data_IF_195952517181
#
_entry.id   IF_195952517181
#
_cell.length_a   1.000
_cell.length_b   1.000
_cell.length_c   1.000
_cell.angle_alpha   90.00
_cell.angle_beta   90.00
_cell.angle_gamma   90.00
#
_symmetry.space_group_name_H-M   'P 1'
#
loop_
_entity.id
_entity.type
_entity.pdbx_description
1 polymer ?
#
# COMPACT_ATOMS: atom_id res chain seq x y z
N UNK A 1 -42.52 29.00 -4.38
CA UNK A 1 -40.99 29.46 -3.43
C UNK A 1 -41.06 28.57 -1.98
N UNK A 2 -40.59 27.65 -1.21
CA UNK A 2 -39.20 27.15 -1.87
C UNK A 2 -39.17 25.77 -1.61
N UNK A 3 -38.12 24.98 -2.35
CA UNK A 3 -38.30 23.75 -2.33
C UNK A 3 -36.95 23.17 -1.27
N UNK A 4 -36.85 22.64 -0.41
CA UNK A 4 -35.62 22.31 0.72
C UNK A 4 -35.26 20.94 -0.40
N UNK A 5 -34.14 20.98 -0.82
CA UNK A 5 -32.93 19.41 -1.00
C UNK A 5 -32.57 19.21 0.11
N UNK A 6 -32.75 18.21 0.49
CA UNK A 6 -32.04 17.01 1.17
C UNK A 6 -30.64 16.63 0.74
N UNK A 7 -29.51 16.98 0.73
CA UNK A 7 -28.65 16.87 0.33
C UNK A 7 -27.97 15.59 1.17
N UNK A 8 -28.25 14.45 1.05
CA UNK A 8 -27.79 13.10 1.40
C UNK A 8 -26.26 12.62 0.60
N UNK A 9 -25.45 13.35 1.37
CA UNK A 9 -23.90 13.00 1.36
C UNK A 9 -23.90 11.41 1.81
N UNK A 10 -24.15 10.32 1.35
CA UNK A 10 -23.91 9.50 1.04
C UNK A 10 -23.00 8.21 0.88
N UNK A 11 -22.18 7.57 1.91
CA UNK A 11 -21.67 6.54 2.11
C UNK A 11 -20.22 6.45 2.20
N UNK A 12 -19.67 6.53 2.97
CA UNK A 12 -17.92 6.30 3.30
C UNK A 12 -17.32 5.75 4.20
N UNK A 13 -18.19 5.87 5.53
CA UNK A 13 -17.88 5.94 6.86
C UNK A 13 -17.93 4.05 7.65
N UNK A 14 -19.02 3.17 6.71
CA UNK A 14 -18.98 1.70 7.57
C UNK A 14 -17.74 1.07 7.63
N UNK A 15 -16.98 1.34 6.74
CA UNK A 15 -15.89 0.16 6.95
C UNK A 15 -15.05 -0.06 7.57
N UNK A 16 -14.18 1.22 8.03
CA UNK A 16 -13.56 1.71 9.39
C UNK A 16 -13.99 1.09 10.55
N UNK A 17 -15.33 1.13 10.57
CA UNK A 17 -16.09 0.82 12.15
C UNK A 17 -16.01 -0.88 12.45
N UNK A 18 -16.44 -1.31 11.20
CA UNK A 18 -16.73 -2.80 11.34
C UNK A 18 -15.54 -3.53 11.65
N UNK A 19 -14.36 -3.06 11.04
CA UNK A 19 -13.10 -3.71 11.51
C UNK A 19 -12.23 -3.72 13.12
N UNK A 20 -13.29 -2.88 14.08
CA UNK A 20 -12.49 -2.72 14.97
C UNK A 20 -13.32 -3.45 16.56
N UNK A 21 -14.65 -3.96 15.94
CA UNK A 21 -15.66 -5.07 16.56
C UNK A 21 -15.31 -6.67 16.42
N UNK A 22 -14.47 -7.14 15.61
CA UNK A 22 -14.44 -8.47 15.13
C UNK A 22 -13.13 -9.07 15.55
N UNK A 23 -13.21 -10.14 16.52
CA UNK A 23 -12.31 -11.21 16.99
C UNK A 23 -11.99 -11.99 16.38
N UNK A 24 -10.39 -12.25 16.35
CA UNK A 24 -9.72 -13.15 15.43
C UNK A 24 -9.47 -14.32 15.47
N UNK A 25 -9.94 -15.54 14.58
CA UNK A 25 -9.75 -16.95 14.41
C UNK A 25 -8.32 -17.13 14.87
N UNK A 26 -7.70 -17.85 15.67
CA UNK A 26 -6.36 -18.35 16.04
C UNK A 26 -5.89 -19.35 14.76
N UNK A 27 -4.94 -18.83 14.31
CA UNK A 27 -4.42 -20.13 13.86
C UNK A 27 -3.83 -21.51 14.02
N UNK A 28 -3.83 -22.46 12.99
CA UNK A 28 -2.80 -23.23 13.42
C UNK A 28 -1.60 -23.86 13.28
N UNK A 29 -0.55 -23.82 13.75
CA UNK A 29 0.50 -24.04 13.10
C UNK A 29 1.16 -25.40 12.49
N UNK A 30 1.20 -25.46 11.71
CA UNK A 30 1.89 -26.63 10.88
C UNK A 30 3.37 -26.68 10.62
N UNK A 31 4.46 -26.98 10.87
CA UNK A 31 6.18 -27.39 10.69
C UNK A 31 6.12 -27.97 9.85
N UNK A 32 6.93 -27.46 8.69
CA UNK A 32 7.21 -28.70 7.51
C UNK A 32 8.68 -29.32 8.32
N UNK A 33 9.63 -30.61 7.95
CA UNK A 33 10.85 -30.99 8.11
C UNK A 33 11.48 -30.67 7.22
N UNK A 34 12.57 -30.41 6.85
CA UNK A 34 13.80 -30.40 5.41
C UNK A 34 14.97 -31.51 5.27
N UNK A 35 14.85 -32.09 4.35
CA UNK A 35 15.73 -32.96 4.07
C UNK A 35 16.85 -32.81 2.99
N UNK A 36 18.23 -32.64 3.59
CA UNK A 36 19.46 -31.72 2.22
C UNK A 36 19.70 -32.87 0.87
N UNK A 37 19.06 -32.30 -0.31
CA UNK A 37 19.70 -32.86 -1.47
C UNK A 37 20.38 -32.23 -2.02
N UNK A 38 22.21 -32.78 -2.42
CA UNK A 38 22.79 -32.09 -2.78
C UNK A 38 22.97 -31.79 -4.52
N UNK A 39 22.97 -30.48 -4.77
CA UNK A 39 22.89 -30.17 -6.25
C UNK A 39 23.94 -29.82 -6.79
N UNK A 40 24.51 -30.51 -8.47
CA UNK A 40 25.80 -29.82 -9.52
C UNK A 40 25.48 -29.15 -10.06
N UNK A 41 26.28 -28.18 -10.46
CA UNK A 41 26.49 -26.63 -11.38
C UNK A 41 25.46 -27.46 -12.72
N UNK A 42 25.29 -26.21 -13.14
CA UNK A 42 24.33 -25.92 -14.38
C UNK A 42 24.93 -24.60 -15.12
N UNK A 43 25.74 -24.49 -16.78
CA UNK A 43 26.31 -23.34 -17.17
C UNK A 43 25.70 -22.40 -16.91
N UNK A 44 26.12 -20.69 -16.61
CA UNK A 44 25.24 -19.64 -16.77
C UNK A 44 24.69 -18.99 -18.08
N UNK A 45 23.35 -18.61 -18.32
CA UNK A 45 22.49 -17.86 -19.00
C UNK A 45 23.32 -16.22 -19.39
N UNK A 46 22.87 -16.22 -20.29
CA UNK A 46 24.03 -15.05 -20.85
C UNK A 46 22.59 -13.46 -20.53
N UNK A 47 23.45 -11.98 -20.15
CA UNK A 47 22.49 -11.12 -19.35
C UNK A 47 20.84 -10.71 -20.12
N UNK A 48 20.28 -10.87 -20.03
CA UNK A 48 18.44 -10.10 -20.43
C UNK A 48 18.92 -8.81 -19.80
N UNK A 49 18.36 -7.68 -20.53
CA UNK A 49 18.14 -6.15 -19.82
C UNK A 49 17.36 -5.99 -18.40
N UNK A 50 18.18 -5.76 -17.33
CA UNK A 50 17.31 -5.79 -16.13
C UNK A 50 16.68 -4.51 -16.09
N UNK A 51 15.88 -4.64 -15.90
CA UNK A 51 14.55 -3.33 -15.57
C UNK A 51 14.75 -2.83 -13.76
N UNK A 52 16.07 -2.51 -13.59
CA UNK A 52 16.81 -2.06 -12.81
C UNK A 52 15.80 -0.85 -12.99
N UNK A 53 14.95 -0.35 -11.33
CA UNK A 53 14.53 0.82 -10.93
C UNK A 53 15.42 1.65 -10.92
N UNK A 54 15.65 2.88 -11.31
CA UNK A 54 16.41 3.78 -11.16
C UNK A 54 16.59 4.73 -10.20
N UNK A 55 17.56 5.10 -9.51
CA UNK A 55 17.25 6.00 -7.75
C UNK A 55 17.51 7.49 -8.48
N UNK A 56 16.91 8.02 -8.31
CA UNK A 56 16.19 9.30 -8.88
C UNK A 56 16.27 10.09 -7.22
N UNK A 57 17.18 11.02 -7.17
CA UNK A 57 17.21 11.67 -5.95
C UNK A 57 16.11 12.32 -5.61
N UNK A 58 15.43 12.23 -3.75
CA UNK A 58 14.51 12.44 -3.48
C UNK A 58 14.43 14.10 -3.29
N UNK A 59 13.21 15.01 -3.43
CA UNK A 59 13.13 16.26 -3.40
C UNK A 59 11.92 16.47 -2.71
N UNK A 60 11.86 17.21 -1.96
CA UNK A 60 10.80 17.28 -0.91
C UNK A 60 9.74 18.49 -1.39
N UNK A 61 9.63 18.50 -2.60
CA UNK A 61 8.62 19.09 -3.22
C UNK A 61 7.08 18.45 -4.14
N UNK A 62 6.17 19.26 -3.47
CA UNK A 62 5.03 18.30 -3.57
C UNK A 62 5.14 18.14 -5.34
N UNK A 63 4.58 16.97 -5.72
CA UNK A 63 4.42 16.54 -7.02
C UNK A 63 3.64 17.38 -7.88
N UNK A 64 4.54 17.61 -8.94
CA UNK A 64 3.45 18.58 -10.20
C UNK A 64 1.97 18.30 -10.60
N UNK A 65 1.12 18.91 -10.71
CA UNK A 65 -0.23 18.23 -11.14
C UNK A 65 0.05 17.59 -12.22
N UNK A 66 -0.46 16.09 -12.92
CA UNK A 66 -0.41 15.32 -13.86
C UNK A 66 1.46 14.49 -13.91
N UNK A 67 2.06 15.04 -12.99
CA UNK A 67 3.53 14.31 -12.94
C UNK A 67 3.07 12.56 -12.79
N UNK A 68 4.01 12.18 -13.21
CA UNK A 68 4.06 10.48 -13.12
C UNK A 68 3.82 10.67 -11.62
N UNK A 69 3.67 9.39 -11.13
CA UNK A 69 3.83 8.71 -9.72
C UNK A 69 5.26 8.45 -9.44
N UNK A 70 5.76 9.17 -8.37
CA UNK A 70 7.01 8.28 -8.10
C UNK A 70 6.96 7.96 -7.01
N UNK A 71 7.91 6.92 -6.44
CA UNK A 71 8.28 6.67 -4.82
C UNK A 71 8.85 7.90 -3.97
N UNK A 72 9.62 8.70 -4.61
CA UNK A 72 10.50 9.93 -4.23
C UNK A 72 9.35 10.83 -3.57
N UNK A 73 7.89 10.93 -4.60
CA UNK A 73 7.02 12.19 -3.48
C UNK A 73 6.73 11.74 -1.76
N UNK A 74 7.53 10.18 -1.64
CA UNK A 74 7.05 10.01 -0.28
C UNK A 74 8.09 10.17 0.50
N UNK A 75 8.72 10.82 2.02
CA UNK A 75 9.36 10.85 2.42
C UNK A 75 9.65 10.06 4.01
N UNK A 76 10.02 9.62 5.13
CA UNK A 76 9.27 9.34 6.22
C UNK A 76 8.37 10.01 6.64
N UNK A 77 7.58 8.65 7.19
CA UNK A 77 6.02 9.20 8.03
C UNK A 77 6.37 9.99 9.15
N UNK A 78 5.82 11.03 9.28
CA UNK A 78 5.69 11.69 10.53
C UNK A 78 3.77 12.28 10.50
N UNK A 79 3.17 12.03 11.17
CA UNK A 79 1.57 11.91 11.07
C UNK A 79 1.64 12.48 12.53
N UNK A 80 0.89 13.08 12.74
CA UNK A 80 0.48 14.00 13.61
C UNK A 80 -1.09 14.40 13.62
N UNK A 81 -2.38 13.89 14.50
CA UNK A 81 -3.87 14.61 14.31
C UNK A 81 -4.39 14.80 15.89
N UNK A 82 -4.83 15.94 16.28
CA UNK A 82 -4.63 15.72 17.72
C UNK A 82 -3.63 15.50 18.48
N UNK A 83 -4.15 14.46 19.20
CA UNK A 83 -3.23 13.67 20.28
C UNK A 83 -2.68 12.81 19.73
N UNK A 84 -2.40 12.08 18.81
CA UNK A 84 -2.43 11.03 17.72
C UNK A 84 -0.96 11.14 16.89
N UNK A 85 0.29 10.39 17.47
CA UNK A 85 0.85 11.02 17.07
C UNK A 85 1.98 9.36 16.16
N UNK A 86 2.23 9.33 14.89
CA UNK A 86 2.71 8.11 14.62
C UNK A 86 4.45 8.55 13.48
N UNK A 87 5.36 7.83 13.72
CA UNK A 87 6.44 7.84 13.18
C UNK A 87 7.07 6.70 12.76
N UNK A 88 7.55 6.78 11.15
CA UNK A 88 7.86 5.14 10.48
C UNK A 88 9.34 5.97 9.34
N UNK A 89 10.31 5.46 9.74
CA UNK A 89 11.24 5.69 8.64
C UNK A 89 11.04 5.37 7.58
N UNK A 90 11.15 5.86 6.01
CA UNK A 90 10.98 5.33 4.62
C UNK A 90 12.45 4.37 4.48
N UNK A 91 12.92 3.12 4.67
CA UNK A 91 13.74 2.16 4.08
C UNK A 91 14.04 1.99 3.23
N UNK A 92 12.71 2.06 2.25
CA UNK A 92 13.11 1.99 0.10
C UNK A 92 12.03 2.11 -0.16
N UNK A 93 12.18 2.72 -1.21
CA UNK A 93 11.24 2.42 -2.13
C UNK A 93 11.23 2.09 -3.90
N UNK A 94 10.44 1.77 -4.37
CA UNK A 94 10.23 1.63 -6.06
C UNK A 94 9.61 1.97 -6.98
N UNK A 95 9.34 2.64 -8.10
CA UNK A 95 9.26 3.33 -9.00
C UNK A 95 8.64 2.28 -9.95
N UNK A 96 7.50 1.91 -10.33
CA UNK A 96 7.03 0.62 -11.78
C UNK A 96 6.96 2.05 -13.06
N UNK A 97 7.54 1.72 -14.02
CA UNK A 97 6.84 2.42 -15.17
C UNK A 97 5.06 1.76 -15.69
N UNK A 98 4.85 0.10 -15.06
CA UNK A 98 3.59 -0.24 -15.36
C UNK A 98 3.51 -0.77 -13.88
N UNK A 99 1.84 -1.61 -13.79
CA UNK A 99 1.87 -2.08 -12.70
C UNK A 99 1.71 -3.94 -12.79
N UNK A 100 2.95 -4.30 -14.15
CA UNK A 100 2.30 -5.40 -14.31
C UNK A 100 3.78 -6.47 -13.38
N UNK A 101 4.59 -5.21 -12.64
CA UNK A 101 5.63 -6.17 -11.16
C UNK A 101 4.47 -6.28 -10.12
N UNK A 102 3.02 -5.71 -9.78
CA UNK A 102 2.98 -5.26 -8.85
C UNK A 102 1.49 -6.63 -8.61
N UNK A 103 1.41 -6.54 -10.59
CA UNK A 103 -0.10 -7.56 -10.70
C UNK A 103 0.18 -8.79 -10.23
N UNK A 104 -1.12 -9.47 -9.53
CA UNK A 104 -1.00 -10.97 -8.99
C UNK A 104 -1.58 -11.68 -9.71
N UNK A 105 -2.91 -10.98 -9.62
CA UNK A 105 -4.26 -11.81 -10.56
C UNK A 105 -4.65 -11.12 -11.74
N UNK A 106 -3.88 -10.53 -12.65
CA UNK A 106 -4.58 -9.34 -13.51
C UNK A 106 -5.66 -8.55 -13.08
N UNK A 107 -5.57 -8.54 -12.04
CA UNK A 107 -7.28 -7.20 -11.45
C UNK A 107 -6.56 -5.99 -11.76
N UNK A 108 -5.14 -5.65 -11.76
CA UNK A 108 -4.77 -4.04 -12.47
C UNK A 108 -4.90 -3.86 -13.56
N UNK A 109 -4.22 -4.94 -14.41
CA UNK A 109 -4.55 -5.12 -15.85
C UNK A 109 -5.48 -4.95 -16.29
N UNK A 110 -6.46 -5.92 -16.12
CA UNK A 110 -8.25 -5.29 -16.36
C UNK A 110 -8.86 -3.92 -16.06
N UNK A 111 -8.53 -3.85 -15.34
CA UNK A 111 -8.38 -1.91 -14.51
C UNK A 111 -7.80 -0.73 -15.63
N UNK A 112 -6.57 -1.31 -16.44
CA UNK A 112 -6.13 -0.70 -17.18
C UNK A 112 -5.09 0.45 -15.61
N UNK A 113 -4.15 -0.53 -15.08
CA UNK A 113 -3.30 0.18 -14.62
C UNK A 113 -1.99 0.44 -14.57
N UNK A 114 -1.71 2.11 -14.50
CA UNK A 114 -0.79 2.77 -15.42
C UNK A 114 0.35 2.27 -15.21
N UNK A 115 0.54 2.53 -13.75
CA UNK A 115 1.60 2.96 -12.59
C UNK A 115 1.72 2.80 -11.43
N UNK A 116 2.92 1.86 -11.10
CA UNK A 116 2.55 1.94 -9.37
C UNK A 116 3.96 2.10 -8.65
N UNK A 117 3.94 2.19 -7.58
CA UNK A 117 5.08 2.97 -6.69
C UNK A 117 4.74 1.69 -5.23
N UNK A 118 6.18 1.19 -5.14
CA UNK A 118 5.94 0.92 -3.56
C UNK A 118 6.74 1.30 -3.04
N UNK A 119 6.78 1.09 -1.22
CA UNK A 119 7.29 1.99 -0.37
C UNK A 119 7.54 0.86 0.29
N UNK A 120 8.57 0.69 1.65
CA UNK A 120 8.81 0.26 2.68
C UNK A 120 8.82 1.11 4.01
N UNK A 121 8.83 0.75 4.64
CA UNK A 121 8.40 1.49 6.26
C UNK A 121 9.02 0.53 7.32
N UNK A 122 9.95 1.33 8.43
CA UNK A 122 10.14 0.57 9.36
C UNK A 122 9.61 1.74 10.55
N UNK A 123 9.03 1.17 11.59
CA UNK A 123 8.46 2.22 13.08
C UNK A 123 8.87 1.09 14.31
N UNK A 124 8.77 1.61 15.19
CA UNK A 124 8.96 1.10 16.66
C UNK A 124 10.56 -0.12 16.90
N UNK A 125 11.74 0.79 16.09
CA UNK A 125 12.52 0.19 16.07
C UNK A 125 12.55 -1.23 15.30
N UNK A 126 12.00 -1.08 14.36
CA UNK A 126 11.35 -2.50 13.57
C UNK A 126 10.62 -3.29 14.08
N UNK A 127 9.99 -3.22 14.77
CA UNK A 127 8.80 -3.98 15.05
C UNK A 127 7.45 -4.35 14.92
N UNK A 128 7.64 -3.19 14.16
CA UNK A 128 6.26 -2.60 13.30
C UNK A 128 6.95 -2.52 11.59
N UNK A 129 6.59 -3.56 10.30
CA UNK A 129 7.00 -2.62 9.16
C UNK A 129 5.36 -2.91 8.28
N UNK A 130 5.77 -1.68 7.33
CA UNK A 130 4.68 -1.83 6.28
C UNK A 130 5.36 -1.60 5.11
N UNK A 131 4.08 -2.31 3.96
CA UNK A 131 4.72 -2.15 2.63
C UNK A 131 3.35 -1.69 2.73
N UNK A 132 3.46 -0.38 1.67
CA UNK A 132 2.87 0.52 0.61
C UNK A 132 2.74 0.17 -0.79
N UNK A 133 1.72 -0.17 -1.58
CA UNK A 133 1.56 -0.04 -2.88
C UNK A 133 0.65 1.27 -3.61
N UNK A 134 0.89 1.95 -4.10
CA UNK A 134 0.43 3.22 -4.76
C UNK A 134 0.19 2.76 -6.25
N UNK A 135 -0.87 2.77 -6.83
CA UNK A 135 -1.00 2.82 -8.14
C UNK A 135 -2.27 3.89 -8.81
N UNK A 136 -1.72 4.20 -9.90
CA UNK A 136 -2.33 5.43 -10.71
C UNK A 136 -3.36 4.47 -11.91
N UNK A 137 -4.52 4.96 -11.94
CA UNK A 137 -5.40 4.52 -13.02
C UNK A 137 -5.74 5.57 -14.03
N UNK A 138 -6.33 5.43 -15.06
CA UNK A 138 -6.86 6.24 -15.92
C UNK A 138 -7.93 6.96 -15.17
N UNK A 139 -9.00 6.90 -14.49
CA UNK A 139 -10.15 7.37 -13.84
C UNK A 139 -10.34 6.96 -12.71
N UNK A 140 -11.08 7.45 -11.89
CA UNK A 140 -11.53 7.35 -10.57
C UNK A 140 -12.61 6.32 -10.68
N UNK A 141 -13.31 5.81 -11.89
CA UNK A 141 -14.43 4.79 -11.34
C UNK A 141 -13.20 3.66 -11.52
N UNK A 142 -12.60 3.37 -12.56
CA UNK A 142 -11.53 2.00 -12.47
C UNK A 142 -10.44 1.79 -11.18
N UNK A 143 -10.22 2.83 -10.83
CA UNK A 143 -9.52 3.05 -8.98
C UNK A 143 -10.16 2.14 -8.34
N UNK A 144 -11.58 3.04 -7.83
CA UNK A 144 -12.74 2.87 -6.68
C UNK A 144 -12.96 0.97 -7.68
N UNK A 145 -13.12 0.65 -8.51
CA UNK A 145 -13.44 -0.82 -9.00
C UNK A 145 -12.20 -2.07 -8.30
N UNK A 146 -10.92 -1.10 -8.36
CA UNK A 146 -9.95 -1.86 -8.45
C UNK A 146 -9.85 -2.24 -6.67
N UNK A 147 -9.81 -1.20 -5.88
CA UNK A 147 -10.00 -1.35 -4.75
C UNK A 147 -11.18 -2.14 -4.09
N UNK A 148 -12.12 -1.76 -4.32
CA UNK A 148 -13.49 -2.62 -3.92
C UNK A 148 -13.25 -4.40 -4.40
N UNK A 149 -12.35 -4.68 -5.40
CA UNK A 149 -12.11 -5.33 -5.87
C UNK A 149 -11.31 -6.64 -5.35
N UNK A 150 -9.84 -5.63 -5.15
CA UNK A 150 -8.73 -6.09 -3.67
C UNK A 150 -9.44 -6.35 -2.36
N UNK A 151 -9.96 -5.25 -1.65
CA UNK A 151 -11.19 -5.45 -0.18
C UNK A 151 -11.60 -7.07 -0.31
N UNK A 152 -11.76 -7.45 -1.65
CA UNK A 152 -12.77 -8.84 -1.93
C UNK A 152 -11.98 -9.99 -1.94
N UNK A 153 -10.55 -10.13 -2.60
CA UNK A 153 -9.41 -11.07 -2.84
C UNK A 153 -8.53 -10.84 -1.62
N UNK A 154 -7.66 -12.56 -1.84
CA UNK A 154 -6.81 -12.50 -0.74
C UNK A 154 -5.58 -11.52 -0.85
N UNK A 155 -4.50 -11.36 -0.09
CA UNK A 155 -3.46 -10.99 -0.22
C UNK A 155 -2.15 -11.25 -1.38
N UNK A 156 -2.64 -12.46 -2.09
CA UNK A 156 -1.80 -12.49 -3.37
C UNK A 156 -2.43 -11.89 -4.77
N UNK A 157 -3.31 -11.07 -4.36
CA UNK A 157 -4.04 -10.25 -5.28
C UNK A 157 -3.38 -9.32 -6.30
N UNK A 158 -2.28 -9.06 -5.18
CA UNK A 158 -1.35 -7.95 -5.67
C UNK A 158 0.07 -8.12 -5.22
N UNK A 159 0.97 -7.92 -6.00
CA UNK A 159 2.55 -9.05 -5.50
C UNK A 159 2.67 -7.64 -4.59
N UNK A 160 3.72 -8.00 -3.92
CA UNK A 160 4.35 -6.84 -2.94
C UNK A 160 5.73 -7.22 -2.51
N UNK A 161 6.17 -6.54 -1.93
CA UNK A 161 7.73 -7.13 -1.41
C UNK A 161 8.09 -7.24 0.17
N UNK A 162 7.28 -8.68 -0.14
CA UNK A 162 7.71 -9.33 1.22
C UNK A 162 8.75 -9.67 1.93
N UNK A 163 9.97 -9.88 1.34
CA UNK A 163 11.67 -9.19 1.87
C UNK A 163 11.41 -8.14 2.61
N UNK A 164 10.04 -7.25 2.71
CA UNK A 164 10.42 -5.80 3.45
C UNK A 164 9.36 -5.83 4.42
N UNK A 165 8.73 -7.08 5.07
CA UNK A 165 7.31 -7.22 6.12
C UNK A 165 8.44 -8.37 7.06
N UNK A 166 7.73 -8.35 8.21
CA UNK A 166 8.07 -9.50 9.24
C UNK A 166 8.06 -10.83 8.78
N UNK A 167 9.33 -11.71 9.15
CA UNK A 167 8.43 -13.14 8.42
C UNK A 167 7.74 -13.60 9.57
N UNK A 168 8.03 -13.05 11.13
CA UNK A 168 7.20 -14.04 12.19
C UNK A 168 6.21 -12.57 12.62
N UNK A 169 5.18 -12.47 12.87
CA UNK A 169 3.95 -11.65 13.51
C UNK A 169 2.78 -12.05 14.19
N UNK A 170 2.28 -10.81 14.53
CA UNK A 170 1.14 -11.23 15.64
C UNK A 170 -0.31 -10.89 15.04
N UNK A 171 0.26 -9.72 14.16
CA UNK A 171 -0.35 -8.78 13.51
C UNK A 171 -0.11 -9.27 12.25
N UNK A 172 -0.65 -9.29 11.02
CA UNK A 172 -0.19 -9.52 9.88
C UNK A 172 -1.56 -8.69 8.61
N UNK A 173 -2.27 -7.78 8.57
CA UNK A 173 -3.19 -7.54 7.75
C UNK A 173 -2.63 -6.43 6.36
N UNK A 174 -4.03 -6.45 5.61
CA UNK A 174 -3.63 -5.54 4.33
C UNK A 174 -5.26 -4.88 4.54
N UNK A 175 -4.78 -3.67 4.34
CA UNK A 175 -6.32 -2.52 3.34
C UNK A 175 -6.25 -2.04 2.24
N UNK A 176 -7.27 -2.21 1.92
CA UNK A 176 -7.17 -1.29 0.13
C UNK A 176 -8.16 0.04 0.00
N UNK A 177 -7.61 0.90 -0.56
CA UNK A 177 -8.87 2.87 -0.61
C UNK A 177 -8.33 2.86 -2.06
N UNK A 178 -9.58 3.72 -2.32
CA UNK A 178 -9.24 5.00 -3.58
C UNK A 178 -9.32 6.06 -3.42
N UNK A 179 -8.70 6.76 -3.50
CA UNK A 179 -8.85 7.89 -4.01
C UNK A 179 -8.23 9.01 -5.48
N UNK A 180 -9.69 9.55 -5.91
CA UNK A 180 -9.41 10.15 -7.20
C UNK A 180 -9.49 8.30 -8.10
N UNK A 181 -8.11 9.09 -8.83
CA UNK A 181 -7.80 7.89 -9.94
C UNK A 181 -6.79 7.02 -9.43
N UNK A 182 -6.59 6.67 -8.21
CA UNK A 182 -5.09 6.12 -7.38
C UNK A 182 -6.01 5.37 -6.04
N UNK A 183 -5.10 4.14 -6.04
CA UNK A 183 -5.45 3.00 -5.36
C UNK A 183 -4.31 3.04 -4.11
N UNK A 184 -4.47 2.70 -3.13
CA UNK A 184 -3.74 2.75 -2.25
C UNK A 184 -3.57 1.11 -1.12
N UNK A 185 -2.63 0.45 -1.54
CA UNK A 185 -2.70 -0.74 -0.58
C UNK A 185 -1.55 -0.48 0.30
N UNK A 186 -2.00 -1.17 1.82
CA UNK A 186 -1.22 -0.79 2.88
C UNK A 186 -0.88 -2.21 3.42
N UNK A 187 -0.11 -2.96 4.15
CA UNK A 187 0.42 -4.09 4.12
C UNK A 187 0.81 -3.58 5.57
N UNK A 188 0.86 -4.20 7.19
CA UNK A 188 1.46 -3.78 8.13
C UNK A 188 1.26 -5.18 8.86
N UNK A 189 2.75 -5.71 9.12
CA UNK A 189 3.04 -6.39 9.47
C UNK A 189 3.76 -6.02 11.48
N UNK A 190 3.44 -6.36 12.36
CA UNK A 190 4.20 -6.32 13.54
C UNK A 190 4.27 -7.32 14.63
N UNK A 191 5.44 -7.56 15.07
CA UNK A 191 5.40 -8.66 16.27
C UNK A 191 4.99 -8.22 17.92
N UNK A 192 4.92 -8.99 18.73
CA UNK A 192 4.16 -8.80 19.79
C UNK A 192 4.35 -7.02 20.62
N UNK A 193 5.80 -6.93 20.77
CA UNK A 193 6.00 -5.87 21.24
C UNK A 193 5.64 -4.71 20.86
N UNK A 194 5.20 -4.32 19.20
CA UNK A 194 4.45 -3.38 18.41
C UNK A 194 2.60 -3.91 18.15
N UNK A 195 2.40 -4.79 18.03
CA UNK A 195 1.34 -5.72 18.03
C UNK A 195 -0.33 -4.65 18.62
N UNK A 196 0.21 -4.48 19.89
CA UNK A 196 -1.48 -3.03 20.02
C UNK A 196 -1.58 -1.93 19.36
N UNK A 197 0.32 -1.76 18.77
CA UNK A 197 -0.18 -0.27 18.03
C UNK A 197 -0.54 -0.23 16.67
N UNK A 198 -0.13 -1.96 16.23
CA UNK A 198 -0.38 -1.63 14.58
C UNK A 198 -1.89 -1.82 14.12
N UNK A 199 -3.09 -2.03 14.51
CA UNK A 199 -4.31 -1.66 13.92
C UNK A 199 -4.61 -0.19 14.19
N UNK A 200 -3.62 0.66 14.59
CA UNK A 200 -4.28 2.26 14.61
C UNK A 200 -3.01 2.79 13.59
N UNK A 201 -2.11 2.71 13.39
CA UNK A 201 -0.62 2.86 12.54
C UNK A 201 -1.24 2.69 11.41
N UNK A 202 -1.74 1.20 11.11
CA UNK A 202 -2.32 0.51 9.52
C UNK A 202 -3.07 1.75 9.46
N UNK A 203 -4.21 2.17 9.89
CA UNK A 203 -5.49 2.97 9.32
C UNK A 203 -4.91 4.28 9.45
N UNK A 204 -4.12 4.94 10.19
CA UNK A 204 -3.77 6.09 9.81
C UNK A 204 -2.78 6.34 8.70
N UNK A 205 -1.42 5.36 8.49
CA UNK A 205 -0.89 5.35 7.04
C UNK A 205 -1.51 4.88 6.01
N UNK A 206 -2.50 4.09 6.08
CA UNK A 206 -4.04 3.97 4.74
C UNK A 206 -4.39 5.36 4.70
N UNK A 207 -5.10 6.00 5.62
CA UNK A 207 -5.78 7.35 5.41
C UNK A 207 -4.93 8.06 5.16
N UNK A 208 -3.74 8.35 5.81
CA UNK A 208 -3.00 9.97 5.51
C UNK A 208 -2.73 9.49 4.21
N UNK A 209 -1.79 8.76 3.36
CA UNK A 209 -1.44 8.46 1.87
C UNK A 209 -2.63 8.20 1.15
N UNK A 210 -3.74 7.93 1.24
CA UNK A 210 -4.93 8.13 0.48
C UNK A 210 -5.32 9.75 0.41
N UNK A 211 -5.57 10.09 1.68
CA UNK A 211 -5.99 11.81 1.20
C UNK A 211 -4.81 12.67 0.53
N UNK A 212 -3.50 12.28 0.90
CA UNK A 212 -2.46 12.93 -0.53
C UNK A 212 -3.26 13.05 -1.40
N UNK A 213 -3.79 11.83 -1.97
CA UNK A 213 -3.93 12.06 -3.33
C UNK A 213 -5.67 12.62 -3.75
N UNK A 214 -6.06 13.44 -2.77
CA UNK A 214 -7.20 14.24 -3.30
C UNK A 214 -6.63 15.85 -3.65
N UNK A 215 -5.46 16.17 -3.06
CA UNK A 215 -4.95 17.16 -3.34
C UNK A 215 -3.81 17.08 -4.37
N UNK A 216 -3.14 15.74 -4.81
CA UNK A 216 -1.73 15.89 -5.25
C UNK A 216 -2.23 16.69 -6.89
N UNK A 217 -3.11 16.57 -7.71
CA UNK A 217 -3.52 16.85 -8.94
C UNK A 217 -4.63 17.83 -8.74
N UNK A 218 -4.62 18.55 -8.14
CA UNK A 218 -5.55 20.07 -7.58
C UNK A 218 -4.59 21.14 -8.38
N UNK A 219 -5.25 21.68 -9.44
CA UNK A 219 -4.81 22.85 -10.16
C UNK A 219 -5.16 24.04 -9.86
N UNK A 220 -4.53 24.97 -8.99
CA UNK A 220 -4.92 25.77 -8.53
C UNK A 220 -5.08 26.96 -9.63
N UNK A 221 -6.29 27.08 -10.39
CA UNK A 221 -6.44 28.20 -11.05
C UNK A 221 -6.40 29.62 -10.52
N UNK A 222 -5.59 30.75 -10.84
CA UNK A 222 -5.91 31.81 -9.87
C UNK A 222 -6.35 32.29 -11.21
#
# INVERSE_FOLDING_TARGET
>A
MTGLAVLLLGGGGWAAYAFLSSPAPTPKLALPSSTPTTSTPTPSPTPTPSDTPAETPATTKQAQPGSPLTHQEFNDWNFALGGIKFKADKVAGWTYSSCAPVDGQGVLARNKCQRAVQLAYSAYSGHLKAVQIMMSFPTDQAAKTTANRLAKLSSNAVKWRQDKALTRYVYGKILSGASKNYVVVTIVTADKSAGTMAPNFHAYLQTDHTSYFELRDQTITS
#
